data_IF_551496874272
#
_entry.id   IF_551496874272
#
_cell.length_a   1.000
_cell.length_b   1.000
_cell.length_c   1.000
_cell.angle_alpha   90.00
_cell.angle_beta   90.00
_cell.angle_gamma   90.00
#
_symmetry.space_group_name_H-M   'P 1'
#
loop_
_entity.id
_entity.type
_entity.pdbx_description
1 polymer ?
#
# COMPACT_ATOMS: atom_id res chain seq x y z
N UNK A 1 5.19 -23.48 -67.88
CA UNK A 1 5.78 -22.32 -68.43
C UNK A 1 5.02 -21.21 -68.77
N UNK A 2 4.90 -20.59 -68.02
CA UNK A 2 4.16 -19.02 -68.27
C UNK A 2 4.52 -17.97 -67.35
N UNK A 3 5.61 -17.35 -67.53
CA UNK A 3 6.33 -16.00 -66.40
C UNK A 3 5.42 -15.07 -66.58
N UNK A 4 5.15 -14.54 -66.02
CA UNK A 4 4.74 -12.67 -65.90
C UNK A 4 5.20 -12.23 -64.63
N UNK A 5 6.20 -11.38 -64.95
CA UNK A 5 7.03 -10.69 -64.38
C UNK A 5 6.40 -9.48 -64.82
N UNK A 6 6.03 -8.60 -63.93
CA UNK A 6 5.47 -6.82 -63.61
C UNK A 6 4.59 -6.41 -62.78
N UNK A 7 4.65 -5.94 -61.60
CA UNK A 7 5.43 -4.77 -61.42
C UNK A 7 5.40 -4.21 -59.89
N UNK A 8 6.57 -4.10 -59.44
CA UNK A 8 6.83 -3.90 -57.91
C UNK A 8 7.16 -1.90 -58.17
N UNK A 9 6.70 -0.98 -58.44
CA UNK A 9 6.86 0.07 -58.71
C UNK A 9 5.95 1.27 -58.22
N UNK A 10 4.70 1.07 -57.37
CA UNK A 10 4.11 2.21 -57.29
C UNK A 10 3.57 2.33 -55.84
N UNK A 11 4.33 1.96 -54.62
CA UNK A 11 4.29 2.32 -53.28
C UNK A 11 5.24 3.26 -52.69
N UNK A 12 6.09 4.13 -53.76
CA UNK A 12 7.21 4.71 -53.20
C UNK A 12 7.20 5.88 -53.76
N UNK A 13 5.99 6.96 -53.96
CA UNK A 13 6.12 8.41 -54.33
C UNK A 13 4.84 8.77 -53.93
N UNK A 14 4.52 8.75 -51.89
CA UNK A 14 3.54 9.34 -51.64
C UNK A 14 3.61 9.50 -50.52
N UNK A 15 4.83 10.34 -49.82
CA UNK A 15 5.28 10.80 -48.75
C UNK A 15 6.09 12.01 -48.60
N UNK A 16 6.00 13.19 -49.95
CA UNK A 16 6.27 14.51 -49.98
C UNK A 16 5.00 15.41 -50.02
N UNK A 17 5.55 16.35 -48.95
CA UNK A 17 4.49 17.50 -49.12
C UNK A 17 3.65 17.84 -47.90
N UNK A 18 3.79 17.66 -46.88
CA UNK A 18 2.90 18.88 -46.30
C UNK A 18 4.17 19.94 -45.63
N UNK A 19 3.45 20.82 -45.68
CA UNK A 19 4.35 22.43 -45.46
C UNK A 19 4.74 22.51 -44.03
N UNK A 20 5.96 23.21 -44.22
CA UNK A 20 7.16 23.73 -43.09
C UNK A 20 6.16 24.98 -42.15
N UNK A 21 5.59 24.38 -41.02
CA UNK A 21 4.82 25.68 -40.59
C UNK A 21 5.73 25.85 -38.83
N UNK A 22 6.83 27.35 -39.56
CA UNK A 22 7.59 27.78 -38.50
C UNK A 22 6.44 28.53 -37.53
N UNK A 23 6.43 27.43 -36.54
CA UNK A 23 5.90 27.94 -35.24
C UNK A 23 7.46 28.55 -34.41
N UNK A 24 8.05 29.43 -33.95
CA UNK A 24 9.03 29.97 -33.27
C UNK A 24 8.51 29.82 -31.98
N UNK A 25 8.34 28.71 -31.74
CA UNK A 25 8.52 28.60 -30.14
C UNK A 25 10.48 28.84 -29.49
N UNK A 26 9.75 30.01 -28.91
CA UNK A 26 10.61 30.46 -28.10
C UNK A 26 11.42 29.87 -26.88
N UNK A 27 12.67 29.31 -27.36
CA UNK A 27 13.62 28.62 -26.49
C UNK A 27 13.78 29.45 -25.29
N UNK A 28 13.32 29.56 -24.60
CA UNK A 28 12.87 30.08 -22.92
C UNK A 28 13.76 29.24 -22.27
N UNK A 29 15.19 29.47 -21.99
CA UNK A 29 15.88 28.97 -20.71
C UNK A 29 15.30 28.36 -19.94
N UNK A 30 16.09 26.91 -19.35
CA UNK A 30 15.86 25.92 -18.82
C UNK A 30 16.15 27.01 -17.59
N UNK A 31 14.70 27.41 -16.61
CA UNK A 31 14.65 27.74 -15.29
C UNK A 31 15.82 26.30 -14.32
N UNK A 32 16.50 27.00 -13.53
CA UNK A 32 16.99 26.08 -12.87
C UNK A 32 16.08 25.82 -11.81
N UNK A 33 15.88 25.02 -11.29
CA UNK A 33 15.41 24.16 -10.32
C UNK A 33 15.19 25.48 -8.66
N UNK A 34 13.62 25.53 -8.90
CA UNK A 34 13.00 26.51 -7.71
C UNK A 34 13.58 25.99 -6.44
N UNK A 35 14.37 26.79 -5.64
CA UNK A 35 15.20 26.68 -4.73
C UNK A 35 13.73 26.97 -3.38
N UNK A 36 13.69 26.01 -2.78
CA UNK A 36 12.82 26.41 -1.80
C UNK A 36 12.91 27.58 -1.13
N UNK A 37 11.85 28.98 -1.57
CA UNK A 37 11.91 30.07 -0.25
C UNK A 37 11.75 29.60 1.07
N UNK A 38 13.09 29.86 1.54
CA UNK A 38 13.06 29.73 2.98
C UNK A 38 13.14 31.36 3.04
N UNK A 39 12.03 32.03 3.86
CA UNK A 39 12.01 33.64 4.26
C UNK A 39 13.09 33.78 5.26
N UNK A 40 14.62 34.80 4.28
CA UNK A 40 15.33 34.92 5.11
C UNK A 40 15.02 36.36 5.73
N UNK A 41 14.54 36.28 6.67
CA UNK A 41 14.23 37.40 8.24
C UNK A 41 15.20 37.46 9.01
N UNK A 42 16.09 37.66 9.13
CA UNK A 42 17.31 38.30 10.02
C UNK A 42 18.33 38.57 9.80
N UNK A 43 18.90 39.29 8.82
CA UNK A 43 19.71 40.25 8.62
C UNK A 43 19.72 41.34 8.80
N UNK A 44 20.20 41.29 10.72
CA UNK A 44 20.23 42.49 11.28
C UNK A 44 21.08 43.11 11.28
N UNK A 45 21.95 44.11 10.68
CA UNK A 45 23.47 44.71 10.39
C UNK A 45 23.25 45.81 11.88
N UNK A 46 24.51 45.32 12.24
CA UNK A 46 25.11 45.90 13.64
C UNK A 46 25.00 47.82 13.21
N UNK A 47 24.59 48.14 13.94
CA UNK A 47 24.22 49.54 13.83
C UNK A 47 23.89 49.84 15.72
N UNK A 48 24.86 50.85 16.08
CA UNK A 48 25.31 51.38 16.84
C UNK A 48 24.60 51.41 18.02
N UNK A 49 24.79 51.64 19.42
CA UNK A 49 24.31 51.97 20.54
C UNK A 49 23.10 53.30 20.29
N UNK A 50 21.86 53.34 20.99
CA UNK A 50 21.45 54.25 21.50
C UNK A 50 20.17 53.62 22.43
N UNK A 51 20.30 54.15 23.78
CA UNK A 51 19.49 53.71 25.04
C UNK A 51 18.09 54.33 24.72
N UNK A 52 16.99 53.95 24.48
CA UNK A 52 15.80 54.76 25.56
C UNK A 52 14.50 53.65 26.02
N UNK A 53 14.36 52.88 27.03
CA UNK A 53 13.19 53.07 27.57
C UNK A 53 12.21 52.07 27.24
N UNK A 54 12.05 50.68 28.02
CA UNK A 54 10.65 50.69 28.46
C UNK A 54 9.57 49.60 27.33
N UNK A 55 9.25 48.18 28.07
CA UNK A 55 8.58 47.37 27.96
C UNK A 55 9.01 46.05 27.01
N UNK A 56 9.60 45.16 28.00
CA UNK A 56 9.84 43.57 26.92
C UNK A 56 8.71 43.12 26.64
N UNK A 57 7.65 42.48 25.62
CA UNK A 57 6.63 41.44 25.79
C UNK A 57 6.51 40.51 26.47
N UNK A 58 5.96 40.49 27.76
CA UNK A 58 5.73 39.11 28.23
C UNK A 58 3.94 38.70 27.16
N UNK A 59 4.20 37.49 26.85
CA UNK A 59 2.96 36.91 26.11
C UNK A 59 2.18 36.25 26.71
N UNK A 60 0.98 36.44 27.36
CA UNK A 60 0.35 35.82 28.24
C UNK A 60 -0.34 34.41 27.59
N UNK A 61 0.15 33.50 28.29
CA UNK A 61 -0.43 32.43 27.45
C UNK A 61 -2.20 32.07 28.48
N UNK A 62 -2.85 32.39 27.96
CA UNK A 62 -4.30 32.19 29.10
C UNK A 62 -4.19 30.58 29.60
N UNK A 63 -3.90 30.12 30.99
CA UNK A 63 -4.62 28.81 31.14
C UNK A 63 -4.93 29.25 32.38
N UNK A 64 -6.50 28.63 32.44
CA UNK A 64 -7.12 29.10 33.36
C UNK A 64 -6.60 28.64 35.64
N UNK A 65 -6.83 30.24 35.94
CA UNK A 65 -6.37 30.13 37.41
C UNK A 65 -5.64 29.55 37.97
N UNK A 66 -4.53 30.49 38.42
CA UNK A 66 -3.43 29.99 39.97
C UNK A 66 -2.41 29.46 39.14
N UNK A 67 -1.32 30.73 39.14
CA UNK A 67 0.07 31.02 39.37
C UNK A 67 1.30 30.44 37.70
N UNK A 68 1.07 31.99 37.06
CA UNK A 68 2.11 31.72 36.24
C UNK A 68 3.26 31.59 36.56
N UNK A 69 3.95 30.62 36.87
CA UNK A 69 5.27 30.41 36.89
C UNK A 69 6.13 31.02 35.50
N UNK A 70 7.03 32.13 35.83
CA UNK A 70 7.97 32.14 35.00
C UNK A 70 9.48 31.44 34.95
N UNK A 71 9.06 30.25 33.63
CA UNK A 71 9.86 29.08 33.47
C UNK A 71 10.90 30.45 32.38
N UNK A 72 12.31 30.13 32.50
CA UNK A 72 13.00 30.84 31.20
C UNK A 72 12.96 29.85 29.97
N UNK A 73 13.33 30.16 29.07
CA UNK A 73 13.26 29.49 27.88
C UNK A 73 13.72 28.00 27.28
N UNK A 74 15.16 27.69 28.23
CA UNK A 74 15.18 26.07 28.59
C UNK A 74 14.34 25.48 29.41
N UNK A 75 13.76 25.84 30.67
CA UNK A 75 13.12 25.18 31.49
C UNK A 75 11.56 25.13 30.78
N UNK A 76 11.19 25.77 29.72
CA UNK A 76 9.84 25.46 28.90
C UNK A 76 10.08 24.49 28.62
N UNK A 77 11.46 24.38 27.33
CA UNK A 77 11.59 23.65 26.26
C UNK A 77 11.82 22.03 27.01
N UNK A 78 12.43 22.35 27.70
CA UNK A 78 12.64 20.79 28.89
C UNK A 78 11.25 19.93 29.28
N UNK A 79 10.63 21.29 29.50
CA UNK A 79 9.33 20.96 30.18
C UNK A 79 8.06 20.37 29.20
N UNK A 80 8.20 20.60 28.21
CA UNK A 80 8.15 20.47 26.74
C UNK A 80 8.43 19.26 26.46
N UNK A 81 9.31 18.61 26.57
CA UNK A 81 9.91 17.96 25.56
C UNK A 81 9.45 16.21 26.87
N UNK A 82 9.10 16.87 28.06
CA UNK A 82 8.77 15.86 29.29
C UNK A 82 7.27 15.76 29.29
N UNK A 83 6.47 16.48 28.57
CA UNK A 83 4.80 16.26 28.18
C UNK A 83 4.59 15.54 27.34
N UNK A 84 5.92 16.05 26.24
CA UNK A 84 5.60 14.85 24.70
C UNK A 84 6.05 13.36 24.70
N UNK A 85 6.92 13.24 25.78
CA UNK A 85 7.43 12.37 26.51
C UNK A 85 6.71 11.29 27.19
N UNK A 86 5.69 11.72 27.80
CA UNK A 86 4.10 11.45 28.59
C UNK A 86 3.39 11.17 27.94
N UNK A 87 3.03 11.85 27.32
CA UNK A 87 1.95 12.18 25.61
C UNK A 87 2.23 10.30 24.95
N UNK A 88 3.34 10.70 24.56
CA UNK A 88 3.86 9.31 23.63
C UNK A 88 3.72 8.14 24.61
N UNK A 89 4.46 7.77 26.28
CA UNK A 89 4.14 6.98 26.80
C UNK A 89 2.33 6.36 27.02
N UNK A 90 1.81 7.42 27.31
CA UNK A 90 0.19 6.96 27.57
C UNK A 90 -0.27 6.42 26.01
N UNK A 91 -0.21 6.87 25.17
CA UNK A 91 -0.34 6.22 23.50
C UNK A 91 0.04 5.01 23.71
N UNK A 92 1.36 4.82 23.98
CA UNK A 92 1.98 3.19 23.31
C UNK A 92 1.14 2.84 24.89
N UNK A 93 1.32 3.18 26.26
CA UNK A 93 0.52 2.43 27.29
C UNK A 93 -1.05 1.52 26.59
N UNK A 94 -1.93 2.70 26.21
CA UNK A 94 -3.16 2.66 24.99
C UNK A 94 -3.56 1.32 24.19
N UNK A 95 -2.11 1.36 23.22
CA UNK A 95 -1.91 0.84 22.51
C UNK A 95 -1.91 -1.02 23.07
N UNK A 96 -0.88 -0.92 23.92
CA UNK A 96 -0.58 -1.94 24.06
C UNK A 96 -1.59 -2.83 25.26
N UNK A 97 -2.24 -1.62 26.01
CA UNK A 97 -3.41 -2.45 26.44
C UNK A 97 -4.82 -3.15 25.07
N UNK A 98 -5.27 -2.44 24.55
CA UNK A 98 -5.73 -3.07 23.09
C UNK A 98 -5.24 -4.00 22.68
N UNK A 99 -3.89 -4.07 22.75
CA UNK A 99 -3.24 -5.35 21.71
C UNK A 99 -2.99 -7.21 22.61
N UNK A 100 -3.54 -6.22 24.13
CA UNK A 100 -3.46 -7.55 25.01
C UNK A 100 -4.94 -7.73 25.49
N UNK A 101 -5.91 -6.54 25.42
CA UNK A 101 -7.40 -7.20 25.19
C UNK A 101 -7.83 -8.25 23.81
N UNK A 102 -6.99 -7.82 22.98
CA UNK A 102 -7.60 -8.59 21.26
C UNK A 102 -6.35 -9.73 21.47
N UNK A 103 -5.41 -10.22 22.03
CA UNK A 103 -4.27 -11.41 22.69
C UNK A 103 -5.22 -12.35 23.14
N UNK A 104 -5.92 -11.82 24.63
CA UNK A 104 -6.79 -12.27 25.41
C UNK A 104 -8.13 -12.84 24.79
N UNK A 105 -8.76 -12.10 23.76
CA UNK A 105 -10.29 -12.92 22.92
C UNK A 105 -9.17 -13.91 22.52
N UNK A 106 -8.05 -13.87 21.44
CA UNK A 106 -7.75 -14.46 20.37
C UNK A 106 -7.17 -15.80 21.33
N UNK A 107 -6.58 -15.79 22.75
CA UNK A 107 -5.97 -16.91 23.56
C UNK A 107 -7.50 -17.72 24.26
N UNK A 108 -8.11 -17.15 24.29
CA UNK A 108 -9.57 -17.60 25.29
C UNK A 108 -10.81 -18.18 23.90
N UNK A 109 -9.98 -19.51 23.59
CA UNK A 109 -10.71 -20.80 23.47
C UNK A 109 -10.07 -21.38 21.80
N UNK A 110 -9.35 -21.61 22.19
CA UNK A 110 -8.74 -22.39 21.12
C UNK A 110 -9.54 -23.92 21.20
N UNK A 111 -10.57 -24.16 20.47
CA UNK A 111 -11.03 -25.45 20.39
C UNK A 111 -9.94 -26.59 19.86
N UNK A 112 -10.28 -27.78 20.74
CA UNK A 112 -9.31 -28.97 19.82
C UNK A 112 -9.91 -28.86 18.22
N UNK A 113 -9.00 -29.00 17.60
CA UNK A 113 -9.20 -28.96 16.06
C UNK A 113 -10.02 -30.31 15.38
N UNK A 114 -9.74 -31.06 15.94
CA UNK A 114 -10.74 -32.46 16.11
C UNK A 114 -11.80 -32.59 16.21
N UNK A 115 -11.98 -31.77 17.62
CA UNK A 115 -14.00 -31.56 17.84
C UNK A 115 -14.25 -30.49 16.79
N UNK A 116 -14.15 -29.62 16.21
CA UNK A 116 -13.98 -28.72 15.38
C UNK A 116 -14.69 -29.61 13.74
N UNK A 117 -13.58 -30.44 13.51
CA UNK A 117 -13.65 -31.01 12.19
C UNK A 117 -15.10 -32.36 12.53
N UNK A 118 -14.71 -33.07 13.65
CA UNK A 118 -16.24 -34.07 13.58
C UNK A 118 -17.51 -33.38 13.96
N UNK A 119 -17.41 -32.03 14.24
CA UNK A 119 -18.90 -31.29 14.46
C UNK A 119 -19.07 -30.93 12.90
N UNK A 120 -18.02 -30.14 12.09
CA UNK A 120 -18.44 -30.11 10.66
C UNK A 120 -18.65 -31.70 10.14
N UNK A 121 -18.05 -32.72 10.11
CA UNK A 121 -18.82 -33.87 9.70
C UNK A 121 -19.74 -34.26 9.79
N UNK A 122 -19.97 -34.31 11.26
CA UNK A 122 -21.67 -34.63 11.80
C UNK A 122 -22.91 -33.33 11.10
N UNK A 123 -22.63 -32.20 10.51
CA UNK A 123 -23.58 -31.85 9.93
C UNK A 123 -23.80 -31.74 8.26
N UNK A 124 -22.17 -32.54 7.59
CA UNK A 124 -22.94 -32.70 6.38
C UNK A 124 -23.35 -34.54 6.73
N UNK A 125 -23.09 -35.03 7.47
CA UNK A 125 -23.67 -36.22 8.01
C UNK A 125 -25.51 -35.92 8.04
N UNK A 126 -26.34 -34.82 8.22
CA UNK A 126 -27.42 -33.98 8.25
C UNK A 126 -27.95 -33.90 9.64
N UNK A 127 -27.17 -33.66 11.24
CA UNK A 127 -27.05 -32.98 12.40
C UNK A 127 -27.51 -32.00 12.16
N UNK A 128 -28.31 -31.29 13.05
CA UNK A 128 -28.09 -29.54 12.82
C UNK A 128 -26.84 -29.32 13.76
N UNK A 129 -26.59 -27.93 13.11
CA UNK A 129 -25.73 -27.32 14.02
C UNK A 129 -25.58 -27.42 15.53
N UNK A 130 -26.83 -26.93 16.41
CA UNK A 130 -26.85 -26.97 17.32
C UNK A 130 -26.78 -28.55 17.53
N UNK A 131 -27.26 -29.31 17.32
CA UNK A 131 -26.82 -30.96 17.85
C UNK A 131 -25.47 -31.73 17.47
N UNK A 132 -24.44 -31.06 16.41
CA UNK A 132 -23.48 -31.37 16.12
C UNK A 132 -22.49 -30.15 17.85
N UNK A 133 -23.14 -29.26 17.94
CA UNK A 133 -22.25 -27.77 18.96
C UNK A 133 -22.32 -29.03 20.13
N UNK A 134 -23.90 -29.39 20.83
CA UNK A 134 -23.74 -29.77 21.88
C UNK A 134 -22.62 -31.17 22.23
N UNK A 135 -23.14 -32.13 21.13
CA UNK A 135 -22.03 -33.16 20.85
C UNK A 135 -20.86 -33.55 21.02
N UNK A 136 -20.16 -32.06 20.31
CA UNK A 136 -18.70 -31.83 20.63
C UNK A 136 -18.18 -31.35 21.30
N UNK A 137 -19.09 -30.42 21.91
CA UNK A 137 -19.04 -29.52 23.36
C UNK A 137 -18.04 -28.30 22.47
N UNK A 138 -18.12 -27.97 20.95
CA UNK A 138 -17.77 -26.39 20.41
C UNK A 138 -18.96 -25.69 20.37
N UNK A 139 -18.67 -24.23 20.88
CA UNK A 139 -20.22 -23.46 20.66
C UNK A 139 -20.44 -23.11 19.40
N UNK A 140 -21.64 -23.48 19.25
CA UNK A 140 -22.81 -22.86 18.22
C UNK A 140 -22.22 -22.01 17.53
N UNK A 141 -21.84 -20.71 17.75
CA UNK A 141 -21.03 -19.62 16.50
C UNK A 141 -20.45 -19.77 16.25
N UNK A 142 -18.70 -20.87 16.57
CA UNK A 142 -17.86 -21.58 16.32
C UNK A 142 -17.70 -22.16 15.26
N UNK A 143 -19.11 -23.53 15.53
CA UNK A 143 -19.80 -24.43 14.36
C UNK A 143 -20.23 -23.62 13.17
N UNK A 144 -21.04 -22.98 13.77
CA UNK A 144 -21.53 -21.79 12.55
C UNK A 144 -20.49 -21.08 11.39
N UNK A 145 -20.16 -20.19 12.19
CA UNK A 145 -18.83 -19.67 11.50
C UNK A 145 -17.87 -20.39 10.53
N UNK A 146 -17.29 -21.62 11.15
CA UNK A 146 -16.62 -22.68 10.40
C UNK A 146 -17.33 -23.01 9.14
N UNK A 147 -18.67 -23.33 9.55
CA UNK A 147 -19.53 -23.97 8.46
C UNK A 147 -19.60 -22.97 7.15
N UNK A 148 -20.04 -21.92 7.45
CA UNK A 148 -20.56 -20.70 6.42
C UNK A 148 -19.15 -20.57 5.90
N UNK A 149 -17.94 -20.51 6.31
CA UNK A 149 -17.13 -20.11 5.96
C UNK A 149 -16.64 -20.98 4.97
N UNK A 150 -16.63 -22.34 5.32
CA UNK A 150 -16.03 -23.45 4.09
C UNK A 150 -17.06 -23.78 3.63
N UNK A 151 -18.49 -23.53 3.19
CA UNK A 151 -19.35 -23.44 2.54
C UNK A 151 -19.59 -22.22 1.28
N UNK A 152 -18.95 -21.03 2.10
CA UNK A 152 -18.44 -19.83 1.09
C UNK A 152 -17.27 -20.05 0.07
N UNK A 153 -16.22 -20.83 0.76
CA UNK A 153 -15.26 -21.35 -0.16
C UNK A 153 -15.19 -21.94 -1.04
N UNK A 154 -16.14 -23.28 -0.82
CA UNK A 154 -16.63 -24.47 -1.58
C UNK A 154 -17.50 -23.66 -2.86
N UNK A 155 -19.05 -22.45 -2.44
CA UNK A 155 -19.66 -22.39 -3.39
C UNK A 155 -18.72 -21.09 -3.93
N UNK A 156 -17.27 -20.34 -4.48
CA UNK A 156 -17.01 -19.25 -4.54
C UNK A 156 -17.26 -17.90 -3.94
N UNK A 157 -18.52 -17.94 -3.30
CA UNK A 157 -18.84 -17.03 -2.84
C UNK A 157 -18.24 -16.62 -1.10
N UNK A 158 -17.15 -16.57 -1.28
CA UNK A 158 -16.22 -16.04 -0.60
C UNK A 158 -16.24 -14.76 -0.10
N UNK A 159 -17.08 -14.34 1.11
CA UNK A 159 -17.40 -12.94 1.41
C UNK A 159 -15.88 -12.82 2.12
N UNK A 160 -15.31 -13.31 2.35
CA UNK A 160 -13.40 -13.54 3.06
C UNK A 160 -12.19 -13.84 2.05
N UNK A 161 -12.87 -14.10 0.46
CA UNK A 161 -11.87 -14.00 -0.72
C UNK A 161 -12.06 -12.65 -1.21
N UNK A 162 -11.63 -12.03 -1.24
CA UNK A 162 -11.71 -11.15 -2.34
C UNK A 162 -11.86 -11.22 -3.54
N UNK A 163 -13.08 -11.19 -3.99
CA UNK A 163 -14.09 -11.30 -5.28
C UNK A 163 -13.06 -11.35 -6.38
N UNK A 164 -12.84 -12.50 -6.87
CA UNK A 164 -12.24 -13.50 -7.96
C UNK A 164 -12.63 -12.10 -9.15
N UNK A 165 -11.48 -10.83 -9.64
CA UNK A 165 -11.47 -10.12 -10.55
C UNK A 165 -11.09 -11.08 -11.92
N UNK A 166 -11.98 -10.26 -13.15
CA UNK A 166 -11.96 -11.39 -14.60
C UNK A 166 -10.36 -10.91 -14.49
N UNK A 167 -9.89 -9.59 -14.71
CA UNK A 167 -8.52 -9.49 -15.46
C UNK A 167 -7.18 -9.53 -14.03
N UNK A 168 -7.63 -10.73 -13.65
CA UNK A 168 -6.84 -11.79 -12.47
C UNK A 168 -5.60 -12.44 -13.24
N UNK A 169 -6.17 -12.60 -14.67
CA UNK A 169 -5.92 -13.83 -15.70
C UNK A 169 -4.62 -13.05 -16.38
N UNK A 170 -4.96 -11.80 -16.58
CA UNK A 170 -4.09 -10.59 -18.00
C UNK A 170 -2.64 -10.16 -16.55
N UNK A 171 -3.34 -9.90 -15.84
CA UNK A 171 -2.47 -9.90 -14.14
C UNK A 171 -1.09 -11.05 -13.74
N UNK A 172 -1.69 -11.63 -13.82
CA UNK A 172 -1.17 -13.16 -13.36
C UNK A 172 -0.11 -13.42 -14.91
N UNK A 173 -0.23 -13.32 -15.95
CA UNK A 173 0.71 -13.65 -17.42
C UNK A 173 1.74 -12.50 -17.53
N UNK A 174 1.37 -10.97 -17.26
CA UNK A 174 2.14 -9.94 -17.08
C UNK A 174 3.38 -10.60 -16.41
N UNK A 175 3.03 -10.64 -15.28
CA UNK A 175 3.84 -10.96 -13.97
C UNK A 175 4.84 -11.95 -14.32
N UNK A 176 3.94 -13.35 -14.93
CA UNK A 176 5.42 -14.32 -15.41
C UNK A 176 5.96 -14.44 -16.37
N UNK A 177 5.65 -12.94 -17.43
CA UNK A 177 6.65 -12.65 -18.43
C UNK A 177 7.78 -11.92 -18.09
N UNK A 178 7.09 -10.74 -17.10
CA UNK A 178 8.43 -10.26 -15.99
C UNK A 178 9.51 -11.22 -15.40
N UNK A 179 8.88 -12.12 -14.98
CA UNK A 179 9.50 -13.35 -14.35
C UNK A 179 10.64 -14.16 -14.74
N UNK A 180 9.99 -14.56 -16.30
CA UNK A 180 10.56 -14.97 -17.06
C UNK A 180 11.94 -14.20 -17.92
N UNK A 181 11.82 -12.87 -18.15
CA UNK A 181 13.08 -12.33 -18.13
C UNK A 181 13.60 -11.66 -17.17
N UNK A 182 13.83 -12.57 -15.97
CA UNK A 182 14.61 -12.99 -14.90
C UNK A 182 14.61 -11.98 -13.83
N UNK A 183 13.70 -10.77 -13.86
CA UNK A 183 13.38 -9.81 -13.29
C UNK A 183 12.63 -10.22 -11.50
N UNK A 184 12.92 -10.04 -10.91
CA UNK A 184 12.44 -10.64 -9.14
C UNK A 184 11.55 -9.57 -8.99
N UNK A 185 10.32 -10.08 -8.79
CA UNK A 185 9.25 -9.30 -8.46
C UNK A 185 8.84 -9.11 -6.97
N UNK A 186 8.25 -7.68 -6.26
CA UNK A 186 8.26 -7.62 -5.01
C UNK A 186 6.79 -7.87 -4.88
N UNK A 187 6.20 -8.11 -3.24
CA UNK A 187 4.95 -7.77 -3.31
C UNK A 187 4.19 -6.24 -3.55
N UNK A 188 5.24 -5.08 -3.29
CA UNK A 188 4.82 -4.26 -3.73
C UNK A 188 4.77 -3.95 -5.03
N UNK A 189 5.48 -4.46 -5.72
CA UNK A 189 5.72 -4.30 -7.11
C UNK A 189 4.33 -4.97 -7.76
N UNK A 190 4.19 -6.08 -7.44
CA UNK A 190 3.25 -7.24 -8.12
C UNK A 190 1.51 -6.40 -7.57
N UNK A 191 1.66 -5.15 -6.86
CA UNK A 191 0.38 -4.38 -6.66
C UNK A 191 0.57 -3.38 -7.52
N UNK A 192 1.59 -2.96 -7.96
CA UNK A 192 1.35 -1.56 -8.97
C UNK A 192 1.48 -2.49 -10.50
N UNK A 193 1.68 -3.02 -10.50
CA UNK A 193 1.77 -3.62 -12.29
C UNK A 193 0.43 -4.05 -12.18
N UNK A 194 -0.41 -5.05 -11.03
CA UNK A 194 -1.83 -4.93 -10.60
C UNK A 194 -2.64 -3.91 -11.35
N UNK A 195 -2.16 -2.46 -10.52
CA UNK A 195 -2.92 -1.35 -10.38
C UNK A 195 -2.60 -0.99 -11.82
N UNK A 196 -1.59 -0.45 -12.50
CA UNK A 196 -1.23 -0.31 -13.69
C UNK A 196 -2.21 -0.78 -14.57
N UNK A 197 -2.36 -2.29 -14.84
CA UNK A 197 -3.10 -3.28 -15.74
C UNK A 197 -4.47 -2.86 -15.79
N UNK A 198 -5.25 -2.44 -14.73
CA UNK A 198 -6.37 -2.19 -14.21
C UNK A 198 -6.64 -0.90 -14.61
N UNK A 199 -6.05 -0.14 -14.35
CA UNK A 199 -6.05 1.66 -15.18
C UNK A 199 -5.71 1.50 -16.56
N UNK A 200 -4.89 0.54 -17.11
CA UNK A 200 -5.10 0.81 -18.57
C UNK A 200 -6.33 -0.04 -19.15
N UNK A 201 -6.75 -1.35 -18.39
CA UNK A 201 -7.91 -1.99 -19.34
C UNK A 201 -9.43 -1.16 -18.77
N UNK A 202 -9.34 -0.55 -17.87
CA UNK A 202 -10.67 0.48 -17.51
C UNK A 202 -10.63 2.03 -17.77
N UNK A 203 -9.39 2.58 -19.17
CA UNK A 203 -8.74 3.74 -19.09
C UNK A 203 -10.05 4.21 -19.98
N UNK A 204 -10.45 3.10 -20.98
CA UNK A 204 -11.90 3.38 -22.00
C UNK A 204 -12.78 3.52 -21.43
N UNK A 205 -13.10 2.74 -20.38
CA UNK A 205 -14.62 2.78 -19.51
C UNK A 205 -14.58 4.09 -18.30
N UNK A 206 -15.48 4.87 -18.77
CA UNK A 206 -15.61 5.85 -17.73
C UNK A 206 -16.48 5.14 -16.11
N UNK A 207 -15.90 4.50 -15.95
CA UNK A 207 -16.12 3.79 -14.47
C UNK A 207 -15.74 4.81 -13.25
N UNK A 208 -16.72 4.95 -12.57
CA UNK A 208 -17.05 6.30 -11.11
C UNK A 208 -16.07 5.20 -9.98
N UNK A 209 -15.70 4.15 -10.52
CA UNK A 209 -14.79 2.87 -9.74
C UNK A 209 -13.51 2.61 -10.08
N UNK A 210 -12.46 3.44 -9.35
CA UNK A 210 -11.28 2.81 -9.27
C UNK A 210 -10.53 1.64 -8.57
N UNK A 211 -10.90 0.48 -8.91
CA UNK A 211 -10.50 -0.39 -7.68
C UNK A 211 -8.49 -0.12 -8.05
N UNK A 212 -8.85 -0.80 -6.22
CA UNK A 212 -6.76 -0.49 -5.64
C UNK A 212 -6.63 -1.81 -5.56
N UNK A 213 -6.17 -2.62 -5.73
CA UNK A 213 -5.75 -3.90 -5.19
C UNK A 213 -5.35 -3.29 -3.78
N UNK A 214 -5.89 -4.32 -2.84
CA UNK A 214 -5.49 -4.04 -1.36
C UNK A 214 -4.46 -5.50 -0.81
N UNK A 215 -3.99 -5.39 0.19
CA UNK A 215 -3.68 -6.72 1.22
C UNK A 215 -4.38 -7.99 1.11
N UNK A 216 -5.84 -7.96 1.16
CA UNK A 216 -6.30 -9.06 1.39
C UNK A 216 -6.54 -9.69 -0.38
N UNK A 217 -6.45 -8.68 -1.49
CA UNK A 217 -6.69 -9.11 -2.84
C UNK A 217 -5.09 -9.78 -3.12
N UNK A 218 -4.26 -9.05 -2.88
CA UNK A 218 -2.83 -9.84 -2.48
C UNK A 218 -2.55 -11.09 -2.06
N UNK A 219 -3.28 -11.80 -0.74
CA UNK A 219 -2.61 -12.88 -0.19
C UNK A 219 -4.27 -13.28 -0.87
N UNK A 220 -4.94 -13.48 -1.26
CA UNK A 220 -6.14 -14.05 -2.06
C UNK A 220 -5.72 -14.55 -3.73
N UNK A 221 -4.77 -13.50 -4.67
CA UNK A 221 -4.28 -13.56 -5.65
C UNK A 221 -2.93 -15.09 -5.67
N UNK A 222 -2.35 -14.55 -4.55
CA UNK A 222 -1.13 -15.76 -3.96
C UNK A 222 -1.59 -16.98 -3.75
N UNK A 223 -2.91 -17.15 -3.47
CA UNK A 223 -3.52 -18.50 -3.28
C UNK A 223 -4.06 -19.22 -4.15
N UNK A 224 -4.22 -18.22 -5.28
CA UNK A 224 -4.37 -18.98 -6.41
C UNK A 224 -3.40 -19.26 -7.79
N UNK A 225 -2.97 -18.39 -7.50
CA UNK A 225 -1.51 -18.40 -8.31
C UNK A 225 -0.13 -18.76 -7.43
N UNK A 226 0.07 -20.12 -7.19
CA UNK A 226 0.98 -20.49 -6.56
C UNK A 226 2.53 -20.24 -6.90
N UNK A 227 2.62 -20.61 -8.07
CA UNK A 227 3.18 -20.60 -8.76
C UNK A 227 4.31 -18.94 -9.10
N UNK A 228 3.24 -18.25 -9.02
CA UNK A 228 3.98 -16.81 -8.45
C UNK A 228 4.56 -16.10 -7.22
N UNK A 229 3.89 -17.11 -6.17
CA UNK A 229 4.05 -16.89 -4.71
C UNK A 229 5.65 -17.65 -4.28
N UNK A 230 5.96 -18.70 -4.68
CA UNK A 230 6.97 -19.24 -4.33
C UNK A 230 8.11 -18.83 -5.00
N UNK A 231 7.92 -17.71 -6.08
CA UNK A 231 9.22 -16.91 -6.62
C UNK A 231 9.42 -15.56 -6.54
N UNK A 232 8.50 -15.30 -5.64
CA UNK A 232 8.14 -13.73 -4.81
C UNK A 232 9.85 -13.29 -4.12
N UNK A 233 10.28 -11.68 -4.27
CA UNK A 233 11.11 -11.09 -3.75
C UNK A 233 10.31 -10.63 -2.05
N UNK A 234 10.90 -10.91 -0.89
CA UNK A 234 10.54 -10.01 0.34
C UNK A 234 10.50 -9.02 0.21
N UNK A 235 11.15 -7.98 -0.70
CA UNK A 235 11.75 -6.66 -0.20
C UNK A 235 12.05 -6.67 -2.01
N UNK A 236 11.22 -4.85 -2.29
CA UNK A 236 11.59 -4.63 -3.73
C UNK A 236 13.30 -3.99 -3.75
N UNK A 237 13.57 -4.34 -4.89
CA UNK A 237 14.95 -4.29 -4.85
C UNK A 237 15.42 -2.88 -5.00
N UNK A 238 16.60 -2.69 -4.28
CA UNK A 238 17.26 -1.58 -3.87
C UNK A 238 18.10 -1.21 -5.72
N UNK A 239 18.44 0.10 -6.06
CA UNK A 239 19.44 -0.36 -7.02
C UNK A 239 21.11 -1.07 -6.72
N UNK A 240 21.17 -0.83 -5.74
CA UNK A 240 22.37 -1.76 -5.38
C UNK A 240 22.44 -3.28 -5.57
N UNK A 241 21.06 -3.81 -5.16
CA UNK A 241 20.93 -5.50 -5.66
C UNK A 241 20.43 -5.54 -6.86
N UNK A 242 19.95 -4.34 -7.70
CA UNK A 242 19.75 -4.62 -9.18
C UNK A 242 21.09 -4.77 -9.99
N UNK A 243 22.08 -3.70 -9.24
CA UNK A 243 23.36 -3.67 -10.21
C UNK A 243 24.17 -4.95 -9.46
N UNK A 244 24.32 -5.81 -8.54
CA UNK A 244 24.66 -7.06 -8.39
C UNK A 244 24.29 -8.43 -9.06
N UNK A 245 23.07 -7.95 -9.23
CA UNK A 245 22.39 -8.83 -10.03
C UNK A 245 22.41 -8.84 -11.31
N UNK A 246 22.52 -7.46 -11.54
CA UNK A 246 23.05 -7.75 -13.19
C UNK A 246 24.69 -7.95 -13.41
N UNK A 247 25.76 -8.04 -12.42
CA UNK A 247 26.79 -8.08 -12.94
C UNK A 247 26.96 -9.46 -12.37
N UNK A 248 26.43 -10.75 -11.63
CA UNK A 248 26.03 -11.72 -11.29
C UNK A 248 26.10 -12.39 -12.39
N UNK A 249 25.37 -12.08 -13.51
CA UNK A 249 24.53 -12.98 -14.24
C UNK A 249 25.62 -13.33 -15.37
N UNK A 250 26.59 -13.21 -15.68
CA UNK A 250 27.41 -13.46 -16.60
C UNK A 250 28.62 -14.58 -15.74
N UNK A 251 27.93 -15.91 -15.29
CA UNK A 251 28.49 -17.12 -15.29
C UNK A 251 27.10 -18.22 -16.12
#
# INVERSE_FOLDING_TARGET
>A
SKSVSSDNSEILSELTDFEEHKDEVVLSKAEPFTSLYLPEENMMETAEHEKESNRVPVFPVCLAEGEEMCYGRRTMRRKMKREIAKKSHQVLARKKNINNRWRQFRIQKAYPKNAIRMALEAIQDGKSIRGASKRFGVPEATVRGRYHRIQAEVAGLAWMSTRKIPEEEVIAERIKTIMQDGFPVSKQQLKAIATSTLVEMYANRESLYRYVPNNQWLAAFLRRYPEISDKLADHPLIESQLLDWFCNTNN
#
